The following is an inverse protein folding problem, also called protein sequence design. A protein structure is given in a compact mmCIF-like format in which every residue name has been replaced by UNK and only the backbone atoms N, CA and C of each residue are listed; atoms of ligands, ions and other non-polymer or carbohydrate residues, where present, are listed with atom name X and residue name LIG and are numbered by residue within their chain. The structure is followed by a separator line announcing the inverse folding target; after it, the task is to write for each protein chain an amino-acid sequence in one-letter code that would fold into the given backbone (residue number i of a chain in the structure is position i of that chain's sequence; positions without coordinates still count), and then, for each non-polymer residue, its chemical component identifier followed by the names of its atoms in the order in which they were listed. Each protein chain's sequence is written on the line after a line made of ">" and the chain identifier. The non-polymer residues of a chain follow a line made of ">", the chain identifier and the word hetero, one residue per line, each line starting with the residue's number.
data_IF_621477849999
#
_entry.id   IF_621477849999
#
_cell.length_a   1.000
_cell.length_b   1.000
_cell.length_c   1.000
_cell.angle_alpha   90.00
_cell.angle_beta   90.00
_cell.angle_gamma   90.00
#
_symmetry.space_group_name_H-M   'P 1'
#
loop_
_entity.id
_entity.type
_entity.pdbx_description
1 polymer ?
#
# COMPACT_ATOMS: atom_id res chain seq x y z
N UNK A 1 -23.72 -38.90 -20.20
CA UNK A 1 -24.44 -39.32 -21.64
C UNK A 1 -25.07 -37.82 -22.15
N UNK A 2 -24.97 -37.35 -23.18
CA UNK A 2 -25.57 -36.15 -23.49
C UNK A 2 -24.80 -34.49 -22.99
N UNK A 3 -24.28 -34.28 -24.03
CA UNK A 3 -24.08 -33.33 -25.28
C UNK A 3 -24.30 -31.76 -24.45
N UNK A 4 -22.96 -30.96 -24.61
CA UNK A 4 -22.37 -30.19 -26.14
C UNK A 4 -23.70 -29.08 -26.41
N UNK A 5 -23.02 -27.88 -26.56
CA UNK A 5 -23.16 -26.86 -27.43
C UNK A 5 -22.64 -25.38 -26.90
N UNK A 6 -21.23 -25.36 -27.68
CA UNK A 6 -20.73 -24.22 -27.79
C UNK A 6 -21.48 -23.32 -29.27
N UNK A 7 -21.15 -22.18 -28.94
CA UNK A 7 -22.10 -21.05 -29.59
C UNK A 7 -20.78 -20.24 -30.27
N UNK A 8 -19.61 -19.91 -30.97
CA UNK A 8 -18.92 -18.93 -31.63
C UNK A 8 -19.38 -18.10 -32.14
N UNK A 9 -19.60 -16.99 -32.14
CA UNK A 9 -19.88 -15.61 -33.08
C UNK A 9 -18.93 -14.52 -33.05
N UNK A 10 -18.42 -14.68 -34.36
CA UNK A 10 -17.19 -13.59 -34.79
C UNK A 10 -18.22 -12.46 -35.31
N UNK A 11 -17.64 -11.29 -35.21
CA UNK A 11 -17.87 -10.37 -36.50
C UNK A 11 -16.81 -9.13 -36.41
N UNK A 12 -16.62 -8.76 -37.38
CA UNK A 12 -15.17 -7.71 -37.74
C UNK A 12 -15.94 -6.75 -38.40
N UNK A 13 -14.82 -5.79 -38.76
CA UNK A 13 -15.12 -4.08 -39.78
C UNK A 13 -15.77 -3.29 -39.70
N UNK A 14 -15.34 -1.96 -39.47
CA UNK A 14 -15.38 -1.39 -40.55
C UNK A 14 -14.88 -0.29 -39.52
N UNK A 15 -13.60 0.25 -40.54
CA UNK A 15 -12.82 1.79 -40.79
C UNK A 15 -12.97 2.80 -41.69
N UNK A 16 -12.59 4.07 -41.29
CA UNK A 16 -13.24 4.88 -41.85
C UNK A 16 -12.43 6.59 -41.36
N UNK A 17 -11.37 6.84 -42.89
CA UNK A 17 -10.99 7.83 -43.15
C UNK A 17 -11.18 8.68 -43.51
N UNK A 18 -11.27 10.56 -43.05
CA UNK A 18 -12.06 11.89 -44.02
C UNK A 18 -10.83 12.62 -43.84
N UNK A 19 -9.35 13.10 -44.23
CA UNK A 19 -9.25 13.96 -45.01
C UNK A 19 -9.71 15.79 -44.63
N UNK A 20 -8.53 15.72 -44.95
CA UNK A 20 -8.13 17.74 -44.64
C UNK A 20 -8.37 18.28 -46.13
N UNK A 21 -8.96 19.88 -46.19
CA UNK A 21 -8.94 20.27 -46.91
C UNK A 21 -7.67 21.80 -47.00
N UNK A 22 -6.93 22.01 -48.12
CA UNK A 22 -6.25 23.01 -48.34
C UNK A 22 -6.82 23.95 -49.12
N UNK A 23 -6.57 25.11 -48.91
CA UNK A 23 -6.96 26.40 -50.31
C UNK A 23 -5.71 27.16 -50.54
N UNK A 24 -5.78 27.47 -51.75
CA UNK A 24 -4.16 27.73 -52.30
C UNK A 24 -3.70 29.56 -52.38
N UNK A 25 -2.26 29.10 -52.81
CA UNK A 25 -1.81 30.58 -52.69
C UNK A 25 -1.89 31.84 -53.52
N UNK A 26 -1.83 33.38 -53.47
CA UNK A 26 -1.52 33.90 -54.41
C UNK A 26 -0.38 34.98 -53.99
N UNK A 27 0.59 35.07 -55.47
CA UNK A 27 2.04 35.53 -55.69
C UNK A 27 2.17 36.74 -55.46
N UNK A 28 3.85 37.09 -54.79
CA UNK A 28 4.44 38.47 -55.02
C UNK A 28 4.43 39.67 -55.63
N UNK A 29 5.24 40.57 -55.39
CA UNK A 29 6.26 40.84 -56.21
C UNK A 29 7.61 41.16 -55.98
N UNK A 30 8.55 41.35 -56.17
CA UNK A 30 10.13 42.00 -56.18
C UNK A 30 10.76 42.79 -54.79
N UNK A 31 11.98 42.12 -54.46
CA UNK A 31 13.38 42.58 -54.46
C UNK A 31 13.33 44.18 -53.95
N UNK A 32 14.24 44.66 -53.06
CA UNK A 32 15.82 45.31 -52.78
C UNK A 32 16.40 44.99 -52.16
N UNK A 33 17.85 44.24 -52.46
CA UNK A 33 18.86 44.72 -51.22
C UNK A 33 19.80 45.68 -51.27
N UNK A 34 20.77 46.00 -49.94
CA UNK A 34 21.23 45.30 -49.16
C UNK A 34 21.09 46.31 -47.91
N UNK A 35 21.33 46.16 -47.03
CA UNK A 35 22.11 46.88 -45.67
C UNK A 35 22.54 45.33 -44.79
N UNK A 36 23.59 46.00 -44.13
CA UNK A 36 25.00 45.08 -43.38
C UNK A 36 24.20 44.60 -42.13
N UNK A 37 24.50 43.21 -42.13
CA UNK A 37 24.13 42.23 -40.93
C UNK A 37 24.45 42.78 -39.85
N UNK A 38 23.44 43.52 -38.88
CA UNK A 38 23.82 43.33 -37.28
C UNK A 38 23.71 42.33 -37.08
N UNK A 39 24.59 41.80 -36.03
CA UNK A 39 24.90 40.15 -35.36
C UNK A 39 23.41 40.31 -34.59
N UNK A 40 22.79 39.71 -34.12
CA UNK A 40 21.73 39.01 -32.99
C UNK A 40 22.40 39.54 -31.77
N UNK A 41 21.72 40.21 -30.54
CA UNK A 41 22.43 40.42 -29.49
C UNK A 41 21.44 38.99 -29.03
N UNK A 42 22.70 38.29 -28.22
CA UNK A 42 21.79 37.15 -27.36
C UNK A 42 20.92 36.53 -26.72
N UNK A 43 19.31 36.72 -26.48
CA UNK A 43 18.78 36.74 -26.02
C UNK A 43 18.89 36.87 -24.49
N UNK A 44 19.19 37.53 -23.88
CA UNK A 44 19.08 37.23 -22.50
C UNK A 44 18.13 36.82 -21.67
N UNK A 45 17.98 35.30 -21.29
CA UNK A 45 17.52 34.43 -20.38
C UNK A 45 16.91 34.63 -19.48
N UNK A 46 15.61 35.20 -19.59
CA UNK A 46 14.94 35.68 -18.27
C UNK A 46 14.92 34.37 -17.33
N UNK A 47 14.91 34.65 -16.22
CA UNK A 47 15.01 33.40 -15.24
C UNK A 47 13.43 32.65 -15.33
N UNK A 48 13.45 31.41 -15.85
CA UNK A 48 12.36 30.90 -15.69
C UNK A 48 11.89 31.16 -13.85
N UNK A 49 11.15 31.36 -13.50
CA UNK A 49 10.55 31.31 -12.32
C UNK A 49 10.37 29.89 -11.56
N UNK A 50 11.41 29.40 -10.72
CA UNK A 50 11.07 28.00 -9.89
C UNK A 50 9.97 27.60 -9.46
N UNK A 51 9.53 26.71 -10.42
CA UNK A 51 7.95 26.25 -9.87
C UNK A 51 8.45 25.73 -8.86
N UNK A 52 8.16 26.32 -7.58
CA UNK A 52 7.72 25.28 -6.13
C UNK A 52 7.11 23.77 -6.35
N UNK A 53 8.19 23.15 -5.90
CA UNK A 53 7.65 21.58 -6.12
C UNK A 53 7.25 21.58 -4.49
N UNK A 54 5.99 21.33 -4.60
CA UNK A 54 5.38 21.21 -3.49
C UNK A 54 5.55 20.05 -2.48
N UNK A 55 6.40 20.00 -1.44
CA UNK A 55 6.68 19.00 -0.85
C UNK A 55 5.77 17.92 -0.30
N UNK A 56 5.28 17.48 -0.66
CA UNK A 56 3.78 16.56 -0.73
C UNK A 56 3.91 16.28 1.16
N UNK A 57 3.50 16.90 1.91
CA UNK A 57 3.91 16.30 3.24
C UNK A 57 2.93 15.03 3.50
N UNK A 58 4.37 13.97 3.65
CA UNK A 58 3.81 12.33 3.99
C UNK A 58 3.33 12.65 5.35
N UNK A 59 1.67 11.74 5.59
CA UNK A 59 1.03 11.83 6.58
C UNK A 59 1.77 10.61 7.53
N UNK A 60 2.32 10.70 8.87
CA UNK A 60 3.03 9.56 9.74
C UNK A 60 1.98 9.40 11.12
N UNK A 61 2.03 8.11 11.42
CA UNK A 61 1.33 7.60 12.58
C UNK A 61 2.14 7.12 13.88
N UNK A 62 2.25 7.45 15.10
CA UNK A 62 2.64 7.13 16.14
C UNK A 62 2.26 5.52 16.33
N UNK A 63 2.91 3.99 15.79
CA UNK A 63 2.31 3.19 16.25
C UNK A 63 3.46 2.03 17.33
N UNK A 64 3.04 1.08 17.33
CA UNK A 64 4.02 -0.07 18.44
C UNK A 64 4.28 -0.97 17.18
N UNK A 65 5.61 -1.16 17.34
CA UNK A 65 6.33 -2.19 16.80
C UNK A 65 7.14 -3.49 17.65
N UNK A 66 7.78 -3.99 17.41
CA UNK A 66 8.73 -5.06 18.03
C UNK A 66 10.22 -4.39 17.71
N UNK A 67 11.03 -4.32 18.63
CA UNK A 67 12.31 -3.78 18.52
C UNK A 67 13.09 -4.78 18.43
N UNK A 68 14.44 -5.15 17.73
CA UNK A 68 15.28 -6.48 17.83
C UNK A 68 16.64 -5.06 18.17
N UNK A 69 16.42 -4.37 18.99
CA UNK A 69 17.80 -3.41 19.30
C UNK A 69 18.82 -4.29 19.98
N UNK A 70 20.01 -5.09 19.59
CA UNK A 70 20.92 -5.45 20.55
C UNK A 70 21.61 -4.40 21.12
N UNK A 71 21.87 -4.47 22.40
CA UNK A 71 22.51 -4.44 23.58
C UNK A 71 23.58 -3.45 23.05
N UNK A 72 23.29 -1.79 23.58
CA UNK A 72 24.70 -0.49 22.84
C UNK A 72 24.18 -0.38 21.16
N UNK A 73 23.39 -0.57 20.23
CA UNK A 73 22.80 -0.08 19.07
C UNK A 73 22.61 1.11 19.50
N UNK A 74 22.28 2.05 18.38
CA UNK A 74 21.43 3.30 18.78
C UNK A 74 20.42 3.09 18.47
N UNK A 75 19.76 4.10 19.17
CA UNK A 75 18.37 3.88 19.15
C UNK A 75 17.50 4.40 18.33
N UNK A 76 16.36 4.06 17.40
CA UNK A 76 15.92 4.19 16.28
C UNK A 76 15.35 5.67 16.49
N UNK A 77 15.79 6.37 15.06
CA UNK A 77 15.40 7.93 15.68
C UNK A 77 13.79 7.76 15.26
N UNK A 78 13.03 6.83 14.94
CA UNK A 78 11.68 6.53 14.41
C UNK A 78 11.19 6.63 16.02
N UNK A 79 11.75 6.14 16.83
CA UNK A 79 11.26 5.88 18.19
C UNK A 79 10.90 7.02 18.96
N UNK A 80 9.70 7.41 19.23
CA UNK A 80 9.12 8.75 20.28
C UNK A 80 9.25 8.19 21.64
N UNK A 81 8.75 7.35 21.72
CA UNK A 81 8.73 6.13 23.29
C UNK A 81 8.41 5.66 23.28
N UNK A 82 9.04 4.97 24.67
CA UNK A 82 8.46 3.24 24.69
C UNK A 82 7.71 3.05 25.72
N UNK A 83 6.78 2.44 25.92
CA UNK A 83 6.00 2.02 26.90
C UNK A 83 6.19 0.73 27.28
N UNK A 84 4.76 0.34 28.03
CA UNK A 84 4.87 -1.07 28.56
C UNK A 84 3.60 -1.70 28.27
N UNK A 85 3.74 -2.56 27.61
CA UNK A 85 2.37 -3.75 26.96
C UNK A 85 2.55 -5.13 27.95
N UNK A 86 1.27 -5.54 27.75
CA UNK A 86 1.36 -6.71 28.49
C UNK A 86 2.32 -7.61 28.20
N UNK A 87 2.84 -7.71 26.57
CA UNK A 87 4.03 -8.34 26.78
C UNK A 87 5.28 -8.07 26.91
N UNK A 88 5.73 -6.44 27.86
CA UNK A 88 6.79 -5.87 28.18
C UNK A 88 7.36 -4.69 27.78
N UNK A 89 8.26 -3.86 27.22
CA UNK A 89 8.71 -2.75 27.04
C UNK A 89 8.29 -2.59 25.44
N UNK A 90 7.39 -1.68 24.76
CA UNK A 90 6.86 -1.79 23.93
C UNK A 90 7.15 -0.25 22.98
N UNK A 91 8.54 -0.31 21.79
CA UNK A 91 8.25 1.16 21.29
C UNK A 91 7.48 1.51 20.41
N UNK A 92 7.11 2.52 20.74
CA UNK A 92 6.42 3.46 19.87
C UNK A 92 6.95 4.12 18.39
N UNK A 93 6.94 3.91 17.17
CA UNK A 93 7.22 4.64 16.25
C UNK A 93 7.14 5.48 15.60
N UNK A 94 7.17 6.21 14.97
CA UNK A 94 6.99 7.81 13.95
C UNK A 94 6.99 7.27 12.64
N UNK A 95 5.97 7.02 11.76
CA UNK A 95 6.35 5.57 10.79
C UNK A 95 4.78 6.44 9.56
N UNK A 96 5.62 6.85 8.05
CA UNK A 96 4.33 6.31 7.02
C UNK A 96 3.57 5.61 6.83
N UNK A 97 4.31 4.44 7.05
CA UNK A 97 4.14 3.42 6.09
C UNK A 97 4.47 2.35 7.26
N UNK A 98 4.10 0.96 6.84
CA UNK A 98 4.60 -0.30 7.86
C UNK A 98 6.15 -1.06 6.94
N UNK A 99 7.34 -0.70 8.18
CA UNK A 99 8.72 -1.25 7.42
C UNK A 99 8.28 -2.53 7.77
N UNK A 100 8.96 -2.97 6.61
CA UNK A 100 8.29 -4.43 5.90
C UNK A 100 9.25 -5.12 6.24
N UNK A 101 10.49 -4.73 5.99
CA UNK A 101 11.57 -5.36 5.78
C UNK A 101 13.05 -4.70 6.64
N UNK A 102 12.56 -4.19 7.99
CA UNK A 102 13.80 -3.27 8.86
C UNK A 102 13.90 -4.48 10.10
N UNK A 103 14.86 -3.99 10.27
CA UNK A 103 15.90 -4.55 11.32
C UNK A 103 15.85 -4.56 12.52
N UNK A 104 15.45 -2.89 12.55
CA UNK A 104 14.72 -2.53 14.06
C UNK A 104 13.35 -2.12 14.53
N UNK A 105 12.73 -2.41 13.71
CA UNK A 105 10.82 -2.32 13.60
C UNK A 105 10.24 -3.47 13.38
N UNK A 106 9.87 -4.12 13.67
CA UNK A 106 9.75 -5.39 12.82
C UNK A 106 8.21 -5.63 13.42
N UNK A 107 7.38 -5.45 12.15
CA UNK A 107 6.04 -5.76 12.20
C UNK A 107 5.46 -6.59 12.09
N UNK A 108 4.52 -7.22 12.72
CA UNK A 108 3.93 -8.67 13.01
C UNK A 108 3.21 -9.04 11.24
N UNK A 109 2.94 -10.04 11.07
CA UNK A 109 2.27 -10.94 9.77
C UNK A 109 0.65 -10.79 9.91
N UNK A 110 0.04 -10.51 8.95
CA UNK A 110 -1.38 -11.24 8.81
C UNK A 110 -0.92 -12.45 7.32
N UNK A 111 -1.41 -13.40 6.87
CA UNK A 111 -0.76 -13.97 5.93
C UNK A 111 -2.16 -14.13 5.37
N UNK A 112 -2.81 -14.70 4.06
CA UNK A 112 -3.99 -14.97 3.39
C UNK A 112 -2.84 -16.39 2.43
N UNK A 113 -3.88 -17.45 2.97
CA UNK A 113 -3.47 -18.68 2.67
C UNK A 113 -4.35 -19.35 1.57
N UNK A 114 -4.01 -20.46 1.09
CA UNK A 114 -5.29 -21.03 -0.01
C UNK A 114 -5.26 -22.49 1.15
N UNK A 115 -6.43 -23.30 0.83
CA UNK A 115 -6.71 -24.62 1.35
C UNK A 115 -5.49 -25.84 0.96
N UNK A 116 -4.50 -25.45 1.01
CA UNK A 116 -3.22 -26.07 0.77
C UNK A 116 -2.00 -26.08 1.00
N UNK A 117 -2.30 -24.48 1.91
CA UNK A 117 -1.46 -24.36 2.45
C UNK A 117 -0.56 -23.42 2.50
N UNK A 118 -1.05 -23.11 0.67
CA UNK A 118 0.20 -21.79 0.05
C UNK A 118 -0.26 -20.80 0.65
N UNK A 119 1.14 -19.50 0.67
CA UNK A 119 0.70 -18.46 0.97
C UNK A 119 0.24 -17.68 -0.49
N UNK A 120 -1.07 -16.77 -0.31
CA UNK A 120 -1.24 -16.12 -1.77
C UNK A 120 -0.52 -14.54 -1.28
N UNK A 121 -0.93 -13.99 0.26
CA UNK A 121 -0.43 -13.00 0.19
C UNK A 121 -0.52 -12.16 1.60
N UNK A 122 0.93 -11.83 2.36
CA UNK A 122 1.46 -10.82 3.34
C UNK A 122 1.38 -9.52 3.36
N UNK A 123 0.59 -9.12 4.63
CA UNK A 123 0.49 -7.48 5.29
C UNK A 123 1.35 -7.87 6.29
N UNK A 124 1.87 -6.58 6.71
CA UNK A 124 2.41 -6.47 7.75
C UNK A 124 1.33 -5.27 8.59
N UNK A 125 1.47 -5.53 9.86
CA UNK A 125 0.71 -4.45 10.73
C UNK A 125 1.47 -4.35 11.80
N UNK A 126 0.88 -3.65 12.57
CA UNK A 126 1.76 -2.96 14.02
C UNK A 126 1.66 -3.66 15.04
N UNK A 127 2.61 -4.42 15.64
CA UNK A 127 2.97 -4.83 16.89
C UNK A 127 1.37 -4.80 17.52
N UNK A 128 0.56 -6.10 18.40
CA UNK A 128 -0.54 -6.07 18.87
C UNK A 128 -1.82 -5.17 18.35
N UNK A 129 -1.91 -4.92 16.79
CA UNK A 129 -2.70 -4.42 16.23
C UNK A 129 -4.10 -5.87 16.01
N UNK A 130 -5.11 -5.73 16.35
CA UNK A 130 -6.21 -6.21 15.89
C UNK A 130 -6.38 -6.31 14.61
N UNK A 131 -6.49 -7.37 14.08
CA UNK A 131 -7.13 -7.89 12.91
C UNK A 131 -8.29 -7.61 12.80
N UNK A 132 -9.20 -6.34 12.18
CA UNK A 132 -10.68 -6.21 11.92
C UNK A 132 -11.41 -6.62 11.16
N UNK A 133 -10.65 -6.68 9.86
CA UNK A 133 -11.33 -6.92 8.61
C UNK A 133 -10.21 -7.32 7.54
N UNK A 134 -11.30 -7.23 6.26
CA UNK A 134 -10.27 -7.15 5.21
C UNK A 134 -11.44 -7.06 4.07
N UNK A 135 -10.74 -5.91 3.16
CA UNK A 135 -11.27 -5.24 1.94
C UNK A 135 -10.69 -5.12 0.84
N UNK A 136 -10.81 -6.28 -0.39
CA UNK A 136 -9.87 -6.57 -1.42
C UNK A 136 -8.23 -7.02 -1.16
N UNK A 137 -7.47 -5.96 -1.23
CA UNK A 137 -6.11 -5.70 -1.22
C UNK A 137 -5.68 -5.49 0.41
N UNK A 138 -6.71 -4.35 0.96
CA UNK A 138 -6.29 -4.08 2.22
C UNK A 138 -6.84 -5.22 3.54
N UNK A 139 -6.00 -4.69 4.21
CA UNK A 139 -5.66 -5.27 5.92
C UNK A 139 -6.51 -4.50 6.55
N UNK A 140 -8.00 -4.34 7.10
CA UNK A 140 -8.25 -3.50 8.19
C UNK A 140 -7.81 -3.96 9.19
N UNK A 141 -7.31 -3.28 9.80
CA UNK A 141 -6.40 -2.93 11.55
C UNK A 141 -7.23 -1.77 12.55
N UNK A 142 -7.27 -2.79 13.65
CA UNK A 142 -7.46 -1.68 14.58
C UNK A 142 -5.82 -1.45 15.79
N UNK A 143 -5.21 -0.07 15.89
CA UNK A 143 -4.06 -0.09 16.89
C UNK A 143 -4.43 0.86 17.86
N UNK A 144 -3.24 0.79 18.58
CA UNK A 144 -3.15 2.16 19.86
C UNK A 144 -1.84 2.94 19.59
N UNK A 145 -1.96 4.16 19.72
CA UNK A 145 -1.09 5.31 19.76
C UNK A 145 -0.45 5.09 20.92
N UNK A 146 0.89 5.61 21.01
CA UNK A 146 1.99 5.77 22.05
C UNK A 146 0.97 6.62 23.49
N UNK A 147 -0.29 7.27 23.16
CA UNK A 147 -1.28 7.77 24.35
C UNK A 147 -2.54 6.80 24.61
N UNK A 148 -2.31 5.64 23.99
CA UNK A 148 -3.16 4.63 24.42
C UNK A 148 -4.76 4.60 23.79
N UNK A 149 -4.63 5.86 22.30
CA UNK A 149 -5.81 6.04 21.95
C UNK A 149 -5.63 4.57 20.75
N UNK A 150 -7.27 4.02 20.71
CA UNK A 150 -7.29 3.77 19.37
C UNK A 150 -7.75 3.77 18.41
N UNK A 151 -6.77 3.64 16.80
CA UNK A 151 -6.92 3.92 16.06
C UNK A 151 -7.23 2.96 15.37
N UNK A 152 -8.51 3.58 13.39
CA UNK A 152 -8.17 2.11 12.37
C UNK A 152 -7.49 2.71 11.63
N UNK A 153 -7.10 1.70 11.04
CA UNK A 153 -6.52 1.64 9.53
C UNK A 153 -7.09 0.79 8.44
N UNK A 154 -6.63 0.92 7.43
CA UNK A 154 -6.62 0.15 6.24
C UNK A 154 -5.00 -0.14 6.12
N UNK A 155 -4.60 -1.22 5.82
CA UNK A 155 -2.83 -1.58 5.46
C UNK A 155 -2.82 -2.22 3.94
N UNK A 156 -2.51 -1.75 2.81
CA UNK A 156 -2.14 -2.69 1.66
C UNK A 156 -0.60 -3.83 1.93
N UNK A 157 -0.87 -4.66 1.08
CA UNK A 157 0.24 -5.37 1.04
C UNK A 157 2.20 -4.65 1.13
N UNK A 158 1.85 -3.42 0.55
CA UNK A 158 3.41 -2.71 0.34
C UNK A 158 3.39 -1.75 1.88
N UNK A 159 2.65 -1.58 2.85
CA UNK A 159 2.64 -1.24 4.09
C UNK A 159 2.06 -0.04 4.14
N UNK A 160 1.49 0.65 3.18
CA UNK A 160 0.98 2.10 3.01
C UNK A 160 -0.44 1.73 3.94
N UNK A 161 -0.49 2.73 4.65
CA UNK A 161 -1.53 3.32 6.08
C UNK A 161 -2.33 3.58 5.26
N UNK A 162 -3.83 3.53 5.23
CA UNK A 162 -4.74 4.92 5.44
C UNK A 162 -5.61 4.81 6.75
N UNK A 163 -5.09 6.22 7.31
CA UNK A 163 -6.45 6.08 8.78
C UNK A 163 -8.25 5.98 7.87
N UNK A 164 -8.49 5.10 8.93
CA UNK A 164 -10.50 4.97 8.36
C UNK A 164 -11.52 5.15 9.62
N UNK A 165 -12.30 5.53 8.85
CA UNK A 165 -13.51 6.44 10.31
C UNK A 165 -14.51 5.34 10.75
N UNK A 166 -14.99 4.42 9.97
CA UNK A 166 -15.55 2.92 9.85
C UNK A 166 -15.05 1.91 11.17
N UNK A 167 -15.61 1.97 11.92
CA UNK A 167 -15.50 0.99 13.66
C UNK A 167 -15.54 0.05 12.96
N UNK A 168 -14.73 -1.08 13.46
CA UNK A 168 -15.09 -3.00 13.59
C UNK A 168 -14.79 -3.80 14.33
N UNK A 169 -16.08 -4.79 14.51
CA UNK A 169 -15.14 -5.89 16.04
C UNK A 169 -14.25 -6.76 15.56
N UNK A 170 -13.47 -7.24 16.27
CA UNK A 170 -12.26 -7.84 15.90
C UNK A 170 -12.90 -9.08 14.72
N UNK A 171 -12.21 -9.04 14.09
CA UNK A 171 -12.11 -10.37 12.99
C UNK A 171 -12.56 -12.12 13.60
N UNK A 172 -11.92 -12.27 14.76
CA UNK A 172 -11.55 -13.21 15.44
C UNK A 172 -13.15 -13.44 16.07
N UNK A 173 -13.34 -12.65 16.17
CA UNK A 173 -15.26 -12.72 17.27
C UNK A 173 -15.94 -12.82 16.48
N UNK A 174 -15.71 -12.93 15.12
CA UNK A 174 -17.31 -13.18 13.73
C UNK A 174 -16.37 -13.96 12.51
N UNK A 175 -15.36 -14.55 12.89
CA UNK A 175 -14.84 -15.55 12.37
C UNK A 175 -14.83 -16.91 12.96
N UNK A 176 -14.54 -17.93 11.90
CA UNK A 176 -14.67 -19.76 12.62
C UNK A 176 -13.13 -20.17 12.74
N UNK A 177 -12.11 -20.16 13.55
CA UNK A 177 -11.14 -20.13 13.69
C UNK A 177 -11.03 -21.69 13.15
N UNK A 178 -9.98 -22.51 12.41
CA UNK A 178 -9.34 -23.68 11.62
C UNK A 178 -8.30 -23.79 11.82
N UNK A 179 -7.97 -25.02 11.99
CA UNK A 179 -6.47 -25.30 12.39
C UNK A 179 -5.40 -24.74 11.54
N UNK A 180 -4.00 -24.63 11.62
CA UNK A 180 -3.30 -23.78 10.76
C UNK A 180 -2.37 -25.04 9.96
N UNK A 181 -2.54 -25.22 8.88
CA UNK A 181 -1.64 -25.72 7.97
C UNK A 181 -0.53 -25.21 8.27
N UNK A 182 0.94 -25.69 7.91
CA UNK A 182 2.45 -25.29 8.09
C UNK A 182 2.29 -24.20 7.08
N UNK A 183 2.90 -23.26 7.52
CA UNK A 183 2.87 -22.07 6.95
C UNK A 183 4.11 -21.63 7.14
N UNK A 184 5.09 -21.27 6.13
CA UNK A 184 6.24 -20.72 5.96
C UNK A 184 6.39 -19.33 6.86
N UNK A 185 5.32 -18.13 7.00
CA UNK A 185 5.55 -17.49 7.89
C UNK A 185 5.90 -17.43 9.15
N UNK A 186 5.14 -18.47 9.42
CA UNK A 186 4.87 -18.96 10.71
C UNK A 186 5.78 -19.71 11.08
N UNK A 187 6.70 -20.45 10.26
CA UNK A 187 7.54 -21.97 10.92
C UNK A 187 7.83 -22.34 11.82
N UNK A 188 8.53 -21.13 12.91
CA UNK A 188 8.76 -21.30 14.16
C UNK A 188 8.04 -20.68 14.89
N UNK A 189 6.70 -20.77 14.86
CA UNK A 189 6.00 -19.50 15.95
C UNK A 189 4.79 -20.98 16.37
N UNK A 190 4.78 -20.68 17.61
CA UNK A 190 3.83 -21.68 18.39
C UNK A 190 2.50 -20.82 18.94
N UNK A 191 2.33 -19.91 18.01
CA UNK A 191 1.15 -19.03 18.36
C UNK A 191 0.02 -18.67 17.61
N UNK A 192 0.75 -19.09 16.20
CA UNK A 192 -0.21 -18.83 14.86
C UNK A 192 -1.59 -19.22 15.12
N UNK A 193 -3.06 -18.10 14.51
CA UNK A 193 -4.31 -18.72 14.38
C UNK A 193 -4.71 -18.28 13.10
N UNK A 194 -5.54 -19.63 12.79
CA UNK A 194 -5.80 -19.67 11.41
C UNK A 194 -7.58 -19.07 11.84
N UNK A 195 -8.03 -18.48 10.38
CA UNK A 195 -9.14 -18.52 10.50
C UNK A 195 -10.12 -18.53 9.42
N UNK A 196 -11.18 -19.02 8.96
CA UNK A 196 -11.91 -18.80 7.99
C UNK A 196 -12.83 -17.30 7.57
N UNK A 197 -12.83 -16.78 7.40
CA UNK A 197 -13.53 -15.39 7.09
C UNK A 197 -13.98 -15.19 6.04
N UNK A 198 -14.91 -14.22 5.98
CA UNK A 198 -15.57 -13.32 5.32
C UNK A 198 -15.27 -12.12 4.82
N UNK A 199 -14.58 -11.25 3.70
CA UNK A 199 -14.53 -10.45 3.21
C UNK A 199 -15.73 -9.54 3.16
N UNK A 200 -15.31 -8.02 3.11
CA UNK A 200 -16.01 -7.08 2.74
C UNK A 200 -16.89 -7.28 1.84
N UNK A 201 -16.81 -7.89 0.75
CA UNK A 201 -17.15 -8.12 -0.69
C UNK A 201 -18.11 -9.42 -0.87
N UNK A 202 -17.99 -10.42 0.95
CA UNK A 202 -18.68 -11.39 0.96
C UNK A 202 -17.77 -12.79 0.76
N UNK A 203 -16.77 -12.33 -0.21
CA UNK A 203 -15.87 -13.90 -0.61
C UNK A 203 -15.37 -14.61 0.87
N UNK A 204 -15.28 -15.69 0.99
CA UNK A 204 -14.72 -16.84 1.63
C UNK A 204 -12.72 -16.49 1.55
N UNK A 205 -12.41 -16.41 2.42
CA UNK A 205 -10.82 -16.10 2.56
C UNK A 205 -10.32 -17.05 3.82
N UNK A 206 -9.38 -17.13 3.71
CA UNK A 206 -8.12 -17.87 4.87
C UNK A 206 -7.32 -16.90 5.42
N UNK A 207 -7.11 -16.63 6.48
CA UNK A 207 -5.95 -15.59 7.52
C UNK A 207 -5.12 -16.04 8.59
N UNK A 208 -4.26 -16.13 7.91
CA UNK A 208 -3.17 -16.53 9.35
C UNK A 208 -2.72 -15.30 10.29
N UNK A 209 -2.59 -15.18 11.57
CA UNK A 209 -1.43 -14.17 11.83
C UNK A 209 -1.02 -15.14 13.44
N UNK A 210 -0.65 -14.05 14.20
CA UNK A 210 -0.57 -14.17 15.77
C UNK A 210 -1.23 -13.48 17.01
N UNK A 211 -1.89 -14.05 17.60
CA UNK A 211 -2.71 -13.18 19.25
C UNK A 211 -1.96 -12.04 19.37
N UNK A 212 -1.98 -11.54 20.54
CA UNK A 212 -1.53 -10.81 21.75
C UNK A 212 -0.02 -11.49 22.06
N UNK A 213 0.88 -10.85 22.41
CA UNK A 213 1.80 -11.94 22.99
C UNK A 213 2.50 -12.79 22.05
N UNK A 214 2.48 -13.19 20.93
CA UNK A 214 2.89 -14.01 20.13
C UNK A 214 4.56 -13.51 19.65
#
# INVERSE_FOLDING_TARGET
>A
MMRVLAVCCLAALTAACSKTPQTPAAQAPAASTPAPAAQPAKPAETPTPATPTATVATTQYVLPFTSQAEEGAPEDPRIVRWGEGPCGATPYARVSAIPLEDKSLLADYVVEFDPAGRELRRWGKPYEADVIGLEGQWLRVRARDSEDKSHEFRIDVAGRIESIADKAQALADRSKMIDCPKLPTFAESDYEQCYDVTDAAGAQRRLAYEGVCA
#
